data_IF_648869085004
#
_entry.id   IF_648869085004
#
_cell.length_a   1.000
_cell.length_b   1.000
_cell.length_c   1.000
_cell.angle_alpha   90.00
_cell.angle_beta   90.00
_cell.angle_gamma   90.00
#
_symmetry.space_group_name_H-M   'P 1'
#
loop_
_entity.id
_entity.type
_entity.pdbx_description
1 polymer ?
#
# COMPACT_ATOMS: atom_id res chain seq x y z
N UNK A 1 -15.29 4.12 22.72
CA UNK A 1 -16.60 3.61 22.45
C UNK A 1 -16.84 3.42 20.80
N UNK A 2 -17.38 2.94 20.12
CA UNK A 2 -17.93 2.48 18.71
C UNK A 2 -19.33 3.22 18.62
N UNK A 3 -19.96 3.46 17.74
CA UNK A 3 -21.22 3.71 17.23
C UNK A 3 -20.75 3.31 15.84
N UNK A 4 -22.01 3.20 15.21
CA UNK A 4 -22.74 3.21 13.55
C UNK A 4 -23.49 4.29 12.94
N UNK A 5 -23.35 4.59 11.52
CA UNK A 5 -23.85 5.26 10.81
C UNK A 5 -23.90 4.98 9.35
N UNK A 6 -24.84 5.64 8.52
CA UNK A 6 -24.85 5.84 7.11
C UNK A 6 -24.50 6.86 6.83
N UNK A 7 -23.90 6.85 5.63
CA UNK A 7 -23.17 7.92 5.09
C UNK A 7 -22.83 7.44 3.19
N UNK A 8 -22.68 8.74 2.58
CA UNK A 8 -22.73 8.52 1.44
C UNK A 8 -20.85 8.79 0.42
N UNK A 9 -19.98 7.33 1.02
CA UNK A 9 -18.52 7.84 0.74
C UNK A 9 -18.34 7.32 -0.53
N UNK A 10 -17.81 8.49 -1.38
CA UNK A 10 -17.18 8.06 -2.61
C UNK A 10 -18.18 7.56 -3.11
N UNK A 11 -19.35 8.59 -3.17
CA UNK A 11 -20.87 8.54 -4.05
C UNK A 11 -21.68 7.12 -3.32
N UNK A 12 -21.04 5.95 -2.94
CA UNK A 12 -22.18 5.11 -2.44
C UNK A 12 -22.38 5.00 -0.74
N UNK A 13 -23.22 4.73 -1.08
CA UNK A 13 -24.13 4.34 0.51
C UNK A 13 -23.76 3.44 1.38
N UNK A 14 -22.68 3.74 2.27
CA UNK A 14 -22.15 2.93 3.26
C UNK A 14 -22.28 2.65 4.18
N UNK A 15 -22.39 1.93 5.02
CA UNK A 15 -22.44 1.71 6.91
C UNK A 15 -20.79 1.92 7.20
N UNK A 16 -20.63 2.59 7.92
CA UNK A 16 -19.03 2.99 8.51
C UNK A 16 -19.46 2.87 10.04
N UNK A 17 -18.28 2.97 10.64
CA UNK A 17 -18.19 2.73 12.05
C UNK A 17 -17.29 3.98 12.76
N UNK A 18 -17.62 4.61 13.79
CA UNK A 18 -16.83 5.66 14.34
C UNK A 18 -16.53 5.31 15.30
N UNK A 19 -15.40 5.89 15.90
CA UNK A 19 -14.42 5.93 17.26
C UNK A 19 -14.99 7.24 17.82
N UNK A 20 -15.54 7.10 19.28
CA UNK A 20 -15.79 8.46 20.17
C UNK A 20 -14.73 8.04 21.59
N UNK A 21 -14.34 9.49 21.73
CA UNK A 21 -13.78 9.37 22.73
C UNK A 21 -14.12 11.24 23.50
N UNK A 22 -14.61 10.95 24.83
CA UNK A 22 -15.05 11.98 25.40
C UNK A 22 -13.96 12.44 26.77
N UNK A 23 -13.95 13.44 26.80
CA UNK A 23 -13.43 14.59 27.88
C UNK A 23 -14.31 14.29 28.95
N UNK A 24 -14.72 14.05 30.73
CA UNK A 24 -15.85 14.08 31.07
C UNK A 24 -15.74 15.57 31.57
N UNK A 25 -14.49 16.32 32.16
CA UNK A 25 -14.82 17.35 32.65
C UNK A 25 -14.70 18.40 32.00
N UNK A 26 -14.95 18.59 30.63
CA UNK A 26 -14.52 20.05 29.41
C UNK A 26 -15.51 19.59 29.06
N UNK A 27 -16.64 18.02 29.08
CA UNK A 27 -17.06 17.67 27.62
C UNK A 27 -16.60 18.01 26.15
N UNK A 28 -15.23 17.76 26.01
CA UNK A 28 -14.58 17.93 24.81
C UNK A 28 -14.55 16.30 24.22
N UNK A 29 -15.39 16.53 22.82
CA UNK A 29 -15.35 15.29 22.18
C UNK A 29 -14.44 15.28 20.84
N UNK A 30 -14.08 13.63 21.01
CA UNK A 30 -13.28 13.15 19.48
C UNK A 30 -13.93 12.13 18.57
N UNK A 31 -14.04 12.50 17.13
CA UNK A 31 -15.09 11.38 16.93
C UNK A 31 -14.01 11.14 15.52
N UNK A 32 -13.68 10.19 14.74
CA UNK A 32 -13.70 9.71 13.81
C UNK A 32 -13.78 8.70 13.07
N UNK A 33 -14.02 8.21 11.45
CA UNK A 33 -15.25 7.35 10.97
C UNK A 33 -13.84 6.40 10.37
N UNK A 34 -14.34 4.87 10.54
CA UNK A 34 -13.73 3.64 9.88
C UNK A 34 -14.46 3.05 8.74
N UNK A 35 -13.98 2.39 8.11
CA UNK A 35 -15.12 1.23 7.37
C UNK A 35 -15.14 0.32 8.04
N UNK A 36 -14.51 -0.18 9.46
CA UNK A 36 -14.81 -1.42 10.29
C UNK A 36 -14.22 -0.76 11.48
N UNK A 37 -15.25 -1.55 12.71
CA UNK A 37 -14.66 -1.46 14.21
C UNK A 37 -13.91 -2.96 14.30
N UNK A 38 -12.75 -2.93 13.90
CA UNK A 38 -11.87 -3.57 14.56
C UNK A 38 -10.26 -3.14 15.31
N UNK A 39 -9.45 -4.15 15.69
CA UNK A 39 -8.20 -3.63 16.28
C UNK A 39 -7.40 -2.68 15.83
N UNK A 40 -7.33 -2.69 13.83
CA UNK A 40 -6.48 -1.44 13.52
C UNK A 40 -7.22 0.10 14.00
N UNK A 41 -8.62 0.06 14.03
CA UNK A 41 -9.15 1.30 13.70
C UNK A 41 -9.35 1.25 15.35
N UNK A 42 -9.07 0.60 16.34
CA UNK A 42 -9.31 1.19 17.90
C UNK A 42 -8.06 1.67 18.30
N UNK A 43 -7.01 0.66 17.67
CA UNK A 43 -5.47 1.68 17.42
C UNK A 43 -5.44 2.76 17.26
N UNK A 44 -5.66 2.97 16.21
CA UNK A 44 -5.88 4.18 15.21
C UNK A 44 -6.38 5.33 15.75
N UNK A 45 -7.72 5.10 16.35
CA UNK A 45 -8.59 5.66 17.09
C UNK A 45 -8.15 6.53 18.13
N UNK A 46 -7.07 5.59 18.96
CA UNK A 46 -6.70 6.04 20.32
C UNK A 46 -5.44 7.11 19.76
N UNK A 47 -4.58 7.18 19.16
CA UNK A 47 -3.50 7.59 18.53
C UNK A 47 -4.46 9.31 18.06
N UNK A 48 -4.87 9.16 17.01
CA UNK A 48 -5.77 9.72 16.87
C UNK A 48 -6.00 11.30 17.66
N UNK A 49 -7.31 10.53 18.55
CA UNK A 49 -7.37 11.29 19.85
C UNK A 49 -6.34 11.77 20.72
N UNK A 50 -5.44 11.07 20.97
CA UNK A 50 -4.21 11.87 21.63
C UNK A 50 -3.65 12.59 20.78
N UNK A 51 -3.28 12.69 19.53
CA UNK A 51 -2.71 13.78 18.91
C UNK A 51 -3.74 14.92 18.87
N UNK A 52 -5.10 14.89 18.64
CA UNK A 52 -6.45 15.83 18.85
C UNK A 52 -6.40 16.62 20.04
N UNK A 53 -5.96 15.83 21.35
CA UNK A 53 -6.23 16.41 22.52
C UNK A 53 -4.58 17.62 22.95
N UNK A 54 -3.87 16.59 22.03
CA UNK A 54 -2.16 17.27 22.52
C UNK A 54 -1.46 16.53 23.52
N UNK A 55 -2.10 15.42 24.36
CA UNK A 55 -1.09 14.62 25.36
C UNK A 55 -2.26 13.19 25.77
N UNK A 56 -1.93 12.68 26.55
CA UNK A 56 -2.35 11.29 27.04
C UNK A 56 -3.00 10.96 28.19
N UNK A 57 -4.39 10.65 28.16
CA UNK A 57 -5.29 10.92 29.07
C UNK A 57 -4.49 9.99 30.64
N UNK A 58 -4.60 10.46 32.02
CA UNK A 58 -4.48 9.53 33.14
C UNK A 58 -4.91 8.11 32.98
N UNK A 59 -6.14 7.89 32.97
CA UNK A 59 -6.90 7.19 32.83
C UNK A 59 -8.32 7.05 31.46
N UNK A 60 -8.28 6.10 31.17
CA UNK A 60 -9.78 6.07 29.68
C UNK A 60 -10.42 5.05 30.15
N UNK A 61 -11.59 4.87 30.37
CA UNK A 61 -12.97 4.47 31.08
C UNK A 61 -13.36 3.46 29.52
N UNK A 62 -13.53 2.00 29.33
CA UNK A 62 -13.59 1.62 28.81
C UNK A 62 -15.24 0.39 28.66
N UNK A 63 -16.25 0.09 27.97
CA UNK A 63 -16.49 -0.58 27.66
C UNK A 63 -16.09 -2.18 27.61
N UNK A 64 -17.11 -3.12 27.98
CA UNK A 64 -16.45 -4.73 28.05
C UNK A 64 -16.22 -5.36 26.25
N UNK A 65 -15.99 -4.04 25.65
CA UNK A 65 -15.45 -4.93 24.14
C UNK A 65 -14.61 -5.97 23.94
N UNK A 66 -15.00 -6.95 22.87
CA UNK A 66 -13.70 -7.74 22.40
C UNK A 66 -12.66 -7.63 22.22
N UNK A 67 -12.37 -6.21 21.52
CA UNK A 67 -11.37 -5.47 21.27
C UNK A 67 -10.46 -5.10 22.49
N UNK A 68 -10.94 -4.82 23.27
CA UNK A 68 -9.95 -4.40 24.38
C UNK A 68 -9.96 -5.68 25.53
N UNK A 69 -11.32 -6.75 25.60
CA UNK A 69 -11.27 -7.80 26.66
C UNK A 69 -11.14 -8.87 25.85
N UNK A 70 -9.99 -9.53 26.08
CA UNK A 70 -10.09 -11.18 25.73
C UNK A 70 -11.09 -11.94 26.32
N UNK A 71 -11.04 -11.94 27.47
CA UNK A 71 -11.58 -12.49 28.65
C UNK A 71 -12.06 -12.08 29.66
N UNK A 72 -12.88 -12.46 30.48
CA UNK A 72 -13.32 -12.41 31.84
C UNK A 72 -13.44 -13.07 32.49
N UNK A 73 -12.57 -13.12 33.91
CA UNK A 73 -11.76 -14.15 34.82
C UNK A 73 -12.81 -14.16 35.94
N UNK A 74 -13.14 -15.17 36.93
CA UNK A 74 -14.18 -15.33 37.48
C UNK A 74 -13.48 -14.79 38.97
N UNK A 75 -13.02 -13.85 39.35
CA UNK A 75 -12.48 -12.58 39.90
C UNK A 75 -13.15 -11.52 39.42
N UNK A 76 -13.29 -11.10 38.40
CA UNK A 76 -13.92 -9.85 38.00
C UNK A 76 -12.71 -9.22 37.17
N UNK A 77 -11.34 -9.98 36.83
CA UNK A 77 -10.01 -9.26 36.58
C UNK A 77 -10.58 -9.47 34.77
N UNK A 78 -10.19 -8.78 34.21
CA UNK A 78 -10.16 -9.07 32.87
C UNK A 78 -9.05 -9.07 31.80
N UNK A 79 -8.90 -10.22 31.43
CA UNK A 79 -7.44 -10.11 30.35
C UNK A 79 -7.46 -9.33 28.94
N UNK A 80 -6.74 -8.46 29.23
CA UNK A 80 -6.72 -7.62 28.10
C UNK A 80 -6.01 -8.43 26.57
N UNK A 81 -6.16 -8.13 25.50
CA UNK A 81 -6.13 -8.23 24.22
C UNK A 81 -4.57 -8.03 24.22
N UNK A 82 -3.81 -8.59 23.33
CA UNK A 82 -2.54 -8.23 23.33
C UNK A 82 -2.17 -6.74 22.25
N UNK A 83 -3.14 -6.48 21.48
CA UNK A 83 -2.99 -5.30 21.01
C UNK A 83 -3.54 -3.87 22.04
N UNK A 84 -4.55 -4.10 23.26
CA UNK A 84 -4.30 -3.29 23.83
C UNK A 84 -3.54 -3.04 25.03
N UNK A 85 -2.67 -4.30 25.57
CA UNK A 85 -1.75 -4.13 26.56
C UNK A 85 -0.66 -3.39 25.66
N UNK A 86 -0.75 -3.95 24.49
CA UNK A 86 0.57 -3.30 23.90
C UNK A 86 0.89 -1.76 23.85
N UNK A 87 -0.65 -1.15 23.52
CA UNK A 87 -0.99 0.13 23.07
C UNK A 87 -0.52 0.75 24.66
N UNK A 88 -1.31 0.35 25.73
CA UNK A 88 -1.34 0.54 27.24
C UNK A 88 0.09 0.71 27.67
N UNK A 89 1.04 0.04 27.34
CA UNK A 89 1.94 -0.33 27.82
C UNK A 89 2.93 0.88 27.69
N UNK A 90 2.54 1.53 26.67
CA UNK A 90 2.63 2.38 25.48
C UNK A 90 2.78 3.70 26.05
N UNK A 91 1.26 3.91 25.72
CA UNK A 91 1.33 5.35 26.37
C UNK A 91 0.35 5.44 27.58
N UNK A 92 0.92 4.25 28.77
CA UNK A 92 1.02 4.48 30.04
C UNK A 92 -0.34 5.04 30.56
N UNK A 93 -1.39 4.56 30.18
CA UNK A 93 -2.45 5.28 30.93
C UNK A 93 -3.11 4.36 31.26
N UNK A 94 -4.34 4.15 32.38
CA UNK A 94 -4.49 3.70 33.52
C UNK A 94 -6.08 3.20 32.69
N UNK A 95 -6.51 1.61 32.56
CA UNK A 95 -7.70 1.64 32.38
C UNK A 95 -8.58 1.19 32.97
N UNK A 96 -9.82 1.52 33.48
CA UNK A 96 -10.95 1.18 34.07
C UNK A 96 -11.99 0.70 33.09
N UNK A 97 -12.99 -0.77 33.55
CA UNK A 97 -13.69 -0.91 32.94
C UNK A 97 -15.16 -1.00 33.33
N UNK A 98 -15.77 -0.68 32.69
CA UNK A 98 -17.58 -0.62 33.42
C UNK A 98 -18.19 -1.63 34.12
N UNK A 99 -18.52 -1.69 35.30
CA UNK A 99 -19.11 -2.65 35.94
C UNK A 99 -20.35 -3.35 35.15
N UNK A 100 -20.38 -4.77 35.06
CA UNK A 100 -21.39 -5.58 34.20
C UNK A 100 -22.59 -5.28 34.99
N UNK A 101 -23.64 -4.54 34.22
CA UNK A 101 -25.23 -4.70 34.45
C UNK A 101 -25.17 -3.25 35.32
N UNK A 102 -24.55 -2.37 35.35
CA UNK A 102 -24.53 -0.74 35.94
C UNK A 102 -24.51 0.29 34.92
N UNK A 103 -25.54 0.71 34.48
CA UNK A 103 -25.73 1.63 33.51
C UNK A 103 -25.31 3.00 34.09
N UNK A 104 -25.40 3.24 35.04
CA UNK A 104 -25.22 4.99 35.41
C UNK A 104 -22.94 4.50 35.30
N UNK A 105 -22.58 4.08 35.13
CA UNK A 105 -20.87 3.95 34.56
C UNK A 105 -21.04 4.07 33.02
N UNK A 106 -22.10 3.75 32.48
CA UNK A 106 -21.83 4.39 30.93
C UNK A 106 -22.53 5.37 30.53
N UNK A 107 -23.58 6.51 31.28
CA UNK A 107 -24.17 7.24 30.58
C UNK A 107 -23.41 8.55 29.90
N UNK A 108 -22.26 8.59 30.65
CA UNK A 108 -21.30 9.54 28.96
C UNK A 108 -21.02 8.80 27.95
N UNK A 109 -20.95 7.77 27.50
CA UNK A 109 -20.49 7.53 26.88
C UNK A 109 -21.62 6.99 25.45
N UNK A 110 -22.25 6.61 25.86
CA UNK A 110 -23.84 6.10 25.09
C UNK A 110 -24.47 7.79 24.66
N UNK A 111 -24.25 8.40 25.69
CA UNK A 111 -24.74 10.28 25.81
C UNK A 111 -23.68 10.63 24.60
N UNK A 112 -22.67 10.78 24.15
CA UNK A 112 -21.70 11.36 23.18
C UNK A 112 -21.63 10.47 22.01
N UNK A 113 -22.24 9.05 21.88
CA UNK A 113 -22.86 8.05 20.72
C UNK A 113 -23.70 9.32 20.08
N UNK A 114 -24.61 8.67 20.91
CA UNK A 114 -26.25 9.44 20.43
C UNK A 114 -25.86 11.27 20.07
N UNK A 115 -24.92 12.16 20.87
CA UNK A 115 -24.41 13.59 20.63
C UNK A 115 -23.78 13.30 18.57
N UNK A 116 -23.07 12.87 18.67
CA UNK A 116 -22.36 12.56 17.75
C UNK A 116 -23.57 12.11 16.34
N UNK A 117 -24.36 10.93 16.71
CA UNK A 117 -25.31 10.55 15.81
C UNK A 117 -26.20 11.60 15.28
N UNK A 118 -26.22 12.51 16.55
CA UNK A 118 -28.04 13.84 16.32
C UNK A 118 -26.84 14.94 15.36
N UNK A 119 -25.59 14.98 15.62
CA UNK A 119 -24.79 16.58 15.23
C UNK A 119 -23.72 16.49 14.23
N UNK A 120 -23.14 14.97 13.96
CA UNK A 120 -21.92 15.11 12.75
C UNK A 120 -22.77 13.70 11.72
N UNK A 121 -23.92 13.19 12.06
CA UNK A 121 -24.19 12.03 11.33
C UNK A 121 -25.85 12.31 10.46
N UNK A 122 -25.95 13.66 10.77
CA UNK A 122 -27.80 14.06 10.39
C UNK A 122 -27.29 15.81 9.90
N UNK A 123 -27.48 16.38 8.60
CA UNK A 123 -28.15 15.26 7.56
C UNK A 123 -27.07 14.06 7.15
N UNK A 124 -27.13 12.86 6.09
CA UNK A 124 -26.02 11.78 6.76
C UNK A 124 -25.09 12.42 5.80
N UNK A 125 -23.91 11.74 6.33
CA UNK A 125 -22.31 12.27 6.02
C UNK A 125 -22.18 12.15 4.30
N UNK A 126 -21.57 13.31 3.50
CA UNK A 126 -21.08 13.37 2.17
C UNK A 126 -20.34 13.33 1.90
N UNK A 127 -19.19 12.61 1.53
CA UNK A 127 -17.60 12.63 1.71
C UNK A 127 -16.83 11.43 0.22
N UNK A 128 -16.04 12.02 -0.60
CA UNK A 128 -15.45 11.51 -1.63
C UNK A 128 -14.68 10.04 -0.70
N UNK A 129 -13.69 10.50 0.49
CA UNK A 129 -13.19 8.86 1.12
C UNK A 129 -13.37 9.45 2.45
N UNK A 130 -12.78 8.85 3.37
CA UNK A 130 -13.09 8.73 4.84
C UNK A 130 -11.76 9.43 4.96
N UNK A 131 -10.91 10.05 4.57
CA UNK A 131 -10.00 10.79 5.10
C UNK A 131 -10.63 12.69 5.02
N UNK A 132 -11.84 12.44 4.01
CA UNK A 132 -12.36 14.04 3.65
C UNK A 132 -13.43 13.80 4.72
N UNK A 133 -14.14 12.37 5.27
CA UNK A 133 -15.25 12.44 6.36
C UNK A 133 -14.41 13.05 7.70
N UNK A 134 -13.27 12.48 7.49
CA UNK A 134 -12.43 12.37 9.05
C UNK A 134 -12.24 14.35 9.58
N UNK A 135 -11.76 14.63 8.02
CA UNK A 135 -11.45 16.49 8.24
C UNK A 135 -12.63 17.21 8.59
N UNK A 136 -14.41 16.41 7.99
CA UNK A 136 -15.63 17.15 8.48
C UNK A 136 -15.76 16.94 9.89
N UNK A 137 -15.29 15.44 9.96
CA UNK A 137 -15.88 15.33 11.53
C UNK A 137 -14.58 16.08 12.63
N UNK A 138 -13.63 15.95 12.77
CA UNK A 138 -12.71 17.38 13.49
C UNK A 138 -12.90 18.35 13.27
N UNK A 139 -13.48 18.91 12.22
CA UNK A 139 -14.05 20.14 12.51
C UNK A 139 -15.16 20.79 13.07
N UNK A 140 -16.08 19.84 13.12
CA UNK A 140 -17.37 19.43 14.09
C UNK A 140 -16.76 19.17 15.55
N UNK A 141 -15.76 18.02 16.06
CA UNK A 141 -15.41 18.60 17.11
C UNK A 141 -14.99 19.61 17.60
N UNK A 142 -13.64 20.66 16.70
CA UNK A 142 -13.38 21.88 17.34
C UNK A 142 -14.21 22.97 17.31
N UNK A 143 -15.40 22.82 16.47
CA UNK A 143 -16.68 23.74 16.36
C UNK A 143 -17.57 23.83 17.70
N UNK A 144 -17.64 22.30 18.43
CA UNK A 144 -18.17 21.83 19.33
C UNK A 144 -17.61 22.67 20.61
N UNK A 145 -16.17 22.72 20.74
CA UNK A 145 -15.42 23.13 21.83
C UNK A 145 -15.98 24.58 22.11
N UNK A 146 -16.36 25.37 21.01
CA UNK A 146 -17.23 26.78 21.55
C UNK A 146 -18.49 27.28 22.38
N UNK A 147 -18.99 25.59 22.24
CA UNK A 147 -20.60 25.77 22.98
C UNK A 147 -20.08 26.25 24.26
N UNK A 148 -21.32 26.91 25.46
CA UNK A 148 -21.50 26.44 26.96
C UNK A 148 -22.55 26.32 27.07
N UNK A 149 -22.51 24.78 28.28
CA UNK A 149 -23.37 24.08 28.39
C UNK A 149 -24.54 24.53 29.45
N UNK A 150 -25.32 23.83 29.85
CA UNK A 150 -26.03 24.00 30.88
C UNK A 150 -25.33 23.77 31.91
N UNK A 151 -25.60 24.55 32.63
CA UNK A 151 -25.03 24.85 34.26
C UNK A 151 -23.35 24.98 34.23
N UNK A 152 -22.79 25.46 33.02
CA UNK A 152 -21.31 25.59 33.08
C UNK A 152 -21.56 27.50 32.69
N UNK A 153 -20.61 27.73 33.32
CA UNK A 153 -20.02 29.78 32.83
C UNK A 153 -18.75 29.29 32.01
N UNK A 154 -18.33 28.84 31.54
CA UNK A 154 -16.92 28.77 30.92
C UNK A 154 -17.39 27.76 29.31
N UNK A 155 -16.93 28.06 28.27
CA UNK A 155 -16.85 27.19 26.91
C UNK A 155 -15.96 25.59 27.24
N UNK A 156 -16.47 24.97 26.45
CA UNK A 156 -15.69 23.61 26.53
C UNK A 156 -14.33 23.46 26.33
N UNK A 157 -13.79 24.82 25.44
CA UNK A 157 -12.28 24.90 25.01
C UNK A 157 -11.51 25.42 26.11
N UNK A 158 -12.36 26.54 26.61
CA UNK A 158 -12.00 27.32 28.03
C UNK A 158 -11.83 26.24 29.22
N UNK A 159 -12.45 25.06 29.42
CA UNK A 159 -12.24 23.67 30.16
C UNK A 159 -11.12 23.07 29.84
N UNK A 160 -11.33 22.86 28.54
CA UNK A 160 -9.88 21.74 27.59
C UNK A 160 -8.70 22.21 28.43
N UNK A 161 -8.72 23.38 28.37
CA UNK A 161 -7.65 23.63 28.79
C UNK A 161 -6.63 23.27 30.26
N UNK A 162 -7.53 22.92 31.00
CA UNK A 162 -7.33 22.75 32.45
C UNK A 162 -7.09 20.78 32.43
N UNK A 163 -7.81 20.51 30.87
CA UNK A 163 -7.88 18.87 30.95
C UNK A 163 -6.26 18.79 30.71
N UNK A 164 -6.19 19.99 29.71
CA UNK A 164 -4.66 19.54 28.73
C UNK A 164 -3.31 19.49 29.64
N UNK A 165 -3.85 20.62 30.69
CA UNK A 165 -2.53 20.72 31.60
C UNK A 165 -2.22 19.35 32.66
N UNK A 166 -3.25 18.70 32.57
CA UNK A 166 -3.74 17.09 33.51
C UNK A 166 -3.09 16.26 32.72
N UNK A 167 -2.68 16.12 31.32
CA UNK A 167 -2.61 15.04 30.58
C UNK A 167 -1.15 14.96 30.70
N UNK A 168 -0.62 13.47 30.49
CA UNK A 168 0.66 12.85 30.17
C UNK A 168 1.04 13.33 28.96
N UNK A 169 2.16 14.15 28.57
CA UNK A 169 3.04 14.43 27.69
C UNK A 169 2.88 12.38 26.71
N UNK A 170 2.89 13.44 24.65
CA UNK A 170 2.73 12.46 23.85
C UNK A 170 4.45 11.61 23.97
N UNK A 171 4.87 10.34 23.84
CA UNK A 171 5.56 10.04 23.33
C UNK A 171 6.08 10.69 21.90
N UNK A 172 8.05 10.44 22.15
CA UNK A 172 8.27 11.33 20.97
C UNK A 172 8.35 10.25 19.62
N UNK A 173 8.51 8.88 19.56
CA UNK A 173 7.81 8.06 18.50
C UNK A 173 6.36 8.00 18.31
N UNK A 174 6.46 7.57 17.43
CA UNK A 174 4.90 6.97 16.76
C UNK A 174 4.74 5.37 16.95
N UNK A 175 3.57 5.00 18.35
CA UNK A 175 2.49 4.00 18.18
C UNK A 175 2.82 2.93 16.75
N UNK A 176 3.33 2.06 16.59
CA UNK A 176 2.92 1.25 15.50
C UNK A 176 1.63 0.33 15.86
N UNK A 177 0.47 1.21 15.18
CA UNK A 177 -0.98 0.76 15.50
C UNK A 177 -1.46 -0.27 13.83
N UNK A 178 -0.57 -1.50 14.05
CA UNK A 178 -0.69 -2.25 13.12
C UNK A 178 -1.12 -3.73 13.98
N UNK A 179 -2.19 -4.26 12.98
CA UNK A 179 -2.37 -5.48 13.26
C UNK A 179 -1.53 -6.44 12.73
N UNK A 180 -0.48 -7.57 13.72
CA UNK A 180 0.51 -8.14 12.72
C UNK A 180 -0.43 -9.90 12.98
N UNK A 181 0.16 -10.17 11.88
CA UNK A 181 -0.34 -12.03 11.57
C UNK A 181 0.96 -12.55 10.92
N UNK A 182 1.02 -13.30 11.56
CA UNK A 182 2.20 -14.43 10.70
C UNK A 182 1.13 -15.47 9.45
N UNK A 183 2.07 -15.16 8.50
CA UNK A 183 1.68 -15.97 7.10
C UNK A 183 2.69 -16.95 6.07
N UNK A 184 1.79 -16.73 5.22
CA UNK A 184 3.03 -17.19 4.13
C UNK A 184 2.66 -17.26 2.65
N UNK A 185 3.68 -16.81 1.61
CA UNK A 185 2.71 -16.15 0.43
C UNK A 185 2.46 -17.73 -0.28
N UNK A 186 1.87 -17.75 -0.97
CA UNK A 186 1.35 -18.65 -1.67
C UNK A 186 2.32 -18.63 -3.13
N UNK A 187 1.96 -19.88 -3.79
CA UNK A 187 2.51 -20.22 -5.40
C UNK A 187 2.02 -18.94 -6.02
N UNK A 188 1.09 -18.56 -5.95
CA UNK A 188 0.59 -17.67 -7.02
C UNK A 188 1.37 -16.13 -6.66
N UNK A 189 2.55 -16.09 -5.86
CA UNK A 189 2.73 -14.68 -5.06
C UNK A 189 1.91 -14.00 -4.61
N UNK A 190 1.22 -14.70 -3.91
CA UNK A 190 0.23 -14.03 -3.11
C UNK A 190 0.00 -13.99 -1.44
N UNK A 191 -0.16 -13.01 -0.32
CA UNK A 191 -0.29 -13.55 0.41
C UNK A 191 -1.46 -12.62 1.33
N UNK A 192 -2.21 -13.77 2.03
CA UNK A 192 -3.76 -13.11 2.47
C UNK A 192 -3.79 -12.63 3.91
N UNK A 193 -4.41 -11.43 3.95
CA UNK A 193 -4.59 -10.46 4.85
C UNK A 193 -5.97 -10.21 5.20
N UNK A 194 -6.51 -10.65 6.78
CA UNK A 194 -7.95 -10.64 6.67
C UNK A 194 -8.65 -11.81 5.87
N UNK A 195 -9.75 -10.72 4.75
CA UNK A 195 -10.45 -11.78 3.44
C UNK A 195 -9.33 -11.17 2.28
N UNK A 196 -8.70 -10.79 2.22
CA UNK A 196 -8.48 -10.23 0.64
C UNK A 196 -6.86 -10.79 0.46
N UNK A 197 -6.30 -11.06 -0.70
CA UNK A 197 -5.09 -11.28 -1.33
C UNK A 197 -4.26 -10.42 -1.84
N UNK A 198 -2.82 -10.00 -1.41
CA UNK A 198 -2.10 -9.04 -1.84
C UNK A 198 -0.95 -9.75 -2.45
N UNK A 199 -0.34 -9.25 -3.38
CA UNK A 199 0.52 -9.95 -4.38
C UNK A 199 2.08 -9.02 -3.95
N UNK A 200 3.36 -10.40 -3.66
CA UNK A 200 4.51 -9.91 -3.27
C UNK A 200 5.00 -10.71 -4.81
N UNK A 201 6.62 -10.43 -4.98
CA UNK A 201 7.14 -10.35 -5.22
C UNK A 201 7.68 -11.38 -5.89
N UNK A 202 7.63 -12.07 -7.22
CA UNK A 202 7.26 -13.37 -7.52
C UNK A 202 8.66 -14.59 -6.79
N UNK A 203 9.67 -14.13 -6.79
CA UNK A 203 10.85 -14.61 -6.18
C UNK A 203 10.69 -14.75 -4.49
N UNK A 204 9.69 -14.32 -3.75
CA UNK A 204 9.66 -14.74 -2.40
C UNK A 204 8.32 -15.62 -2.67
N UNK A 205 8.07 -16.38 -3.74
CA UNK A 205 6.90 -17.38 -3.45
C UNK A 205 7.35 -18.47 -2.50
N UNK A 206 6.32 -19.25 -1.66
CA UNK A 206 6.67 -19.73 -0.20
C UNK A 206 7.21 -19.46 0.99
N UNK A 207 7.58 -17.86 0.65
CA UNK A 207 8.79 -18.03 2.42
C UNK A 207 7.61 -17.63 3.32
N UNK A 208 7.69 -17.57 3.72
CA UNK A 208 7.30 -17.12 5.85
C UNK A 208 7.45 -15.56 5.82
N UNK A 209 6.16 -14.94 6.20
CA UNK A 209 5.85 -13.42 5.93
C UNK A 209 5.66 -13.11 7.49
N UNK A 210 5.68 -11.79 7.38
CA UNK A 210 4.74 -11.26 8.72
C UNK A 210 4.15 -10.20 8.28
N UNK A 211 2.93 -10.34 8.03
CA UNK A 211 1.59 -9.14 7.62
C UNK A 211 1.66 -8.17 8.93
N UNK A 212 1.64 -7.00 8.55
CA UNK A 212 1.35 -5.84 9.11
C UNK A 212 0.27 -4.87 8.74
N UNK A 213 -1.11 -5.29 9.05
CA UNK A 213 -2.16 -4.23 8.40
C UNK A 213 -2.53 -3.07 9.75
N UNK A 214 -2.70 -1.55 8.75
CA UNK A 214 -3.15 -0.80 9.43
C UNK A 214 -4.63 -0.08 8.81
N UNK A 215 -5.25 0.46 9.38
CA UNK A 215 -6.28 0.77 8.84
C UNK A 215 -6.27 1.27 7.23
N UNK A 216 -5.20 1.83 6.74
CA UNK A 216 -4.93 2.30 5.13
C UNK A 216 -3.78 1.26 4.94
N UNK A 217 -3.31 1.17 4.88
CA UNK A 217 -1.99 -0.07 4.48
C UNK A 217 -2.08 -1.51 4.53
N UNK A 218 -1.34 -2.57 4.15
CA UNK A 218 -0.87 -3.47 4.74
C UNK A 218 0.17 -3.94 3.55
N UNK A 219 1.62 -3.83 5.01
CA UNK A 219 2.99 -4.03 4.62
C UNK A 219 3.32 -5.67 5.18
N UNK A 220 4.34 -6.43 3.96
CA UNK A 220 4.63 -7.49 3.91
C UNK A 220 6.04 -7.51 4.17
N UNK A 221 6.28 -7.89 5.39
CA UNK A 221 7.75 -8.34 5.58
C UNK A 221 8.35 -9.91 5.52
N UNK A 222 9.01 -10.13 5.05
CA UNK A 222 10.12 -11.78 5.15
C UNK A 222 10.17 -12.01 6.89
N UNK A 223 9.84 -13.01 7.81
CA UNK A 223 10.27 -13.23 9.14
C UNK A 223 11.43 -12.98 9.26
N UNK A 224 12.13 -12.41 10.19
CA UNK A 224 13.36 -11.97 10.83
C UNK A 224 13.25 -10.70 10.41
N UNK A 225 12.95 -10.05 9.19
CA UNK A 225 14.06 -8.89 8.12
C UNK A 225 12.75 -8.20 8.41
N UNK A 226 13.40 -6.94 8.73
CA UNK A 226 13.51 -5.13 8.78
C UNK A 226 12.50 -4.85 7.31
N UNK A 227 12.73 -5.13 6.08
CA UNK A 227 12.83 -4.97 5.16
C UNK A 227 11.44 -5.06 4.27
N UNK A 228 10.64 -4.22 3.80
CA UNK A 228 8.77 -4.30 3.71
C UNK A 228 9.57 -5.01 2.46
N UNK A 229 8.78 -6.29 2.10
CA UNK A 229 8.76 -6.74 0.04
C UNK A 229 7.54 -6.58 -0.31
N UNK A 230 6.71 -6.04 0.44
CA UNK A 230 5.47 -5.22 -0.09
C UNK A 230 4.27 -4.28 0.53
N UNK A 231 4.29 -3.27 -0.06
CA UNK A 231 3.26 -2.21 0.38
C UNK A 231 2.24 -1.71 -0.23
N UNK A 232 0.97 -2.11 0.38
CA UNK A 232 -0.35 -2.33 -0.66
C UNK A 232 -1.56 -1.10 0.06
N UNK A 233 -2.51 -0.68 -0.43
CA UNK A 233 -3.76 0.13 -0.18
C UNK A 233 -4.01 -0.90 0.62
N UNK A 234 -4.84 -1.16 1.78
CA UNK A 234 -6.09 -1.66 2.76
C UNK A 234 -7.12 -1.92 1.36
N UNK A 235 -7.56 -3.23 0.91
CA UNK A 235 -8.79 -3.40 0.62
C UNK A 235 -10.00 -3.79 1.91
N UNK A 236 -10.87 -3.03 1.59
CA UNK A 236 -12.27 -3.64 2.85
C UNK A 236 -13.25 -4.46 2.13
N UNK A 237 -13.03 -5.16 1.22
CA UNK A 237 -13.91 -5.56 0.24
C UNK A 237 -13.76 -7.42 0.55
N UNK A 238 -14.37 -8.23 0.01
CA UNK A 238 -14.32 -9.55 0.43
C UNK A 238 -14.02 -10.20 -0.70
N UNK A 239 -12.95 -11.12 -0.62
CA UNK A 239 -12.32 -12.04 -1.39
C UNK A 239 -11.27 -10.78 -3.05
N UNK A 240 -10.85 -10.11 -1.93
CA UNK A 240 -10.56 -8.95 -3.23
C UNK A 240 -8.94 -9.33 -3.52
N UNK A 241 -8.27 -8.84 -4.96
CA UNK A 241 -6.85 -9.74 -5.74
C UNK A 241 -6.43 -8.31 -5.96
N UNK A 242 -5.71 -8.43 -4.42
CA UNK A 242 -4.89 -6.62 -4.90
C UNK A 242 -3.57 -6.91 -5.28
N UNK A 243 -3.03 -6.86 -6.72
CA UNK A 243 -2.27 -6.84 -7.64
C UNK A 243 -1.33 -5.77 -7.85
N UNK A 244 0.24 -5.79 -7.50
CA UNK A 244 0.93 -4.89 -8.51
C UNK A 244 1.61 -5.56 -9.26
N UNK A 245 1.54 -4.99 -10.68
CA UNK A 245 1.80 -5.54 -11.94
C UNK A 245 3.52 -5.88 -11.52
N UNK A 246 4.25 -5.07 -11.21
CA UNK A 246 5.61 -5.05 -10.58
C UNK A 246 6.09 -6.14 -10.09
N UNK A 247 5.36 -6.90 -9.21
CA UNK A 247 5.53 -8.05 -8.59
C UNK A 247 6.11 -9.41 -9.61
N UNK A 248 5.46 -9.45 -10.76
CA UNK A 248 5.30 -10.12 -11.42
C UNK A 248 6.54 -10.05 -12.53
N UNK A 249 7.09 -8.69 -13.12
CA UNK A 249 7.47 -8.95 -14.16
C UNK A 249 8.97 -9.72 -14.11
N UNK A 250 9.61 -9.82 -13.21
CA UNK A 250 11.06 -11.22 -13.33
C UNK A 250 10.43 -12.72 -13.57
N UNK A 251 9.16 -12.94 -13.41
CA UNK A 251 8.20 -14.06 -13.86
C UNK A 251 8.34 -14.22 -15.19
N UNK A 252 7.38 -12.77 -15.94
CA UNK A 252 7.05 -12.58 -17.35
C UNK A 252 8.82 -12.46 -18.08
N UNK A 253 9.77 -11.70 -17.84
CA UNK A 253 10.50 -11.77 -18.33
C UNK A 253 11.03 -13.40 -18.84
N UNK A 254 10.78 -14.33 -17.74
CA UNK A 254 11.54 -15.59 -18.05
C UNK A 254 10.17 -16.09 -18.89
N UNK A 255 9.19 -15.80 -18.96
CA UNK A 255 7.98 -16.28 -19.86
C UNK A 255 7.15 -14.94 -20.68
N UNK A 256 7.74 -14.85 -21.79
CA UNK A 256 7.34 -13.03 -22.30
C UNK A 256 6.17 -13.48 -22.83
N UNK A 257 5.81 -14.95 -23.29
CA UNK A 257 4.53 -15.09 -24.08
C UNK A 257 3.22 -15.27 -23.38
N UNK A 258 3.68 -15.13 -21.97
CA UNK A 258 2.52 -14.70 -21.05
C UNK A 258 1.91 -13.02 -20.44
N UNK A 259 2.61 -12.39 -21.44
CA UNK A 259 2.76 -10.79 -20.66
C UNK A 259 1.22 -10.15 -20.69
N UNK A 260 0.57 -10.87 -22.09
CA UNK A 260 -0.99 -10.48 -22.76
C UNK A 260 -1.98 -11.10 -21.66
N UNK A 261 -1.68 -12.36 -20.87
CA UNK A 261 -2.82 -12.85 -20.59
C UNK A 261 -2.03 -12.88 -18.55
N UNK A 262 -1.54 -11.96 -18.18
CA UNK A 262 -1.09 -11.81 -16.81
C UNK A 262 -2.22 -10.76 -16.51
N UNK A 263 -2.77 -10.99 -15.61
CA UNK A 263 -3.89 -10.59 -14.91
C UNK A 263 -3.55 -9.16 -14.29
N UNK A 264 -2.92 -8.76 -13.11
CA UNK A 264 -1.61 -7.55 -12.62
C UNK A 264 -1.84 -6.69 -14.12
N UNK A 265 -1.46 -6.80 -15.10
CA UNK A 265 -1.25 -6.13 -16.09
C UNK A 265 -2.43 -5.64 -17.32
N UNK A 266 -3.60 -6.43 -16.86
CA UNK A 266 -4.59 -6.01 -17.77
C UNK A 266 -5.45 -4.62 -17.89
N UNK A 267 -5.23 -3.95 -16.25
CA UNK A 267 -5.61 -2.95 -15.71
C UNK A 267 -4.52 -1.54 -15.77
N UNK A 268 -3.74 -2.27 -15.98
CA UNK A 268 -2.05 -1.33 -15.98
C UNK A 268 -2.09 0.23 -16.67
N UNK A 269 -2.47 1.16 -15.98
CA UNK A 269 -2.25 2.60 -16.77
C UNK A 269 -1.36 2.73 -16.64
N UNK A 270 -0.45 3.07 -18.11
CA UNK A 270 0.57 3.28 -18.44
C UNK A 270 0.54 4.27 -19.37
N UNK A 271 1.99 5.52 -19.29
CA UNK A 271 1.76 6.64 -20.48
C UNK A 271 1.73 5.95 -22.08
N UNK A 272 1.05 6.28 -22.82
CA UNK A 272 0.92 6.06 -24.36
C UNK A 272 2.99 5.12 -25.00
N UNK A 273 3.68 6.45 -24.16
CA UNK A 273 4.92 6.10 -24.63
C UNK A 273 5.42 4.40 -24.43
N UNK A 274 4.67 3.87 -23.54
CA UNK A 274 5.25 2.68 -23.48
C UNK A 274 3.79 1.58 -24.23
N UNK A 275 3.06 1.87 -24.86
CA UNK A 275 2.16 1.16 -25.71
C UNK A 275 2.98 1.32 -27.14
N UNK A 276 3.20 2.27 -27.39
CA UNK A 276 4.01 2.76 -28.87
C UNK A 276 5.55 2.06 -28.87
N UNK A 277 6.41 2.45 -27.86
CA UNK A 277 7.85 1.27 -27.25
C UNK A 277 7.46 -0.18 -28.05
N UNK A 278 5.98 -0.66 -27.03
CA UNK A 278 5.90 -2.64 -27.24
C UNK A 278 5.63 -2.96 -28.80
N UNK A 279 4.53 -1.77 -29.25
CA UNK A 279 4.78 -1.93 -30.38
C UNK A 279 5.87 -1.75 -31.83
N UNK A 280 6.87 -0.97 -31.64
CA UNK A 280 7.95 -0.46 -31.92
C UNK A 280 8.98 -1.96 -32.21
N UNK A 281 9.05 -2.43 -30.62
CA UNK A 281 9.85 -3.52 -30.54
C UNK A 281 9.60 -4.93 -30.79
N UNK A 282 7.85 -5.32 -30.68
CA UNK A 282 7.56 -6.16 -31.40
C UNK A 282 7.66 -6.62 -32.77
N UNK A 283 7.12 -5.13 -33.33
CA UNK A 283 8.11 -4.99 -34.84
C UNK A 283 8.54 -5.46 -35.76
N UNK A 284 9.86 -4.84 -34.54
CA UNK A 284 11.35 -5.44 -35.26
C UNK A 284 11.72 -6.57 -34.71
N UNK A 285 11.64 -7.16 -33.63
CA UNK A 285 11.93 -8.20 -33.09
C UNK A 285 11.68 -9.52 -32.56
N UNK A 286 9.65 -9.25 -32.98
CA UNK A 286 8.71 -9.89 -32.39
C UNK A 286 8.83 -10.63 -30.94
N UNK A 287 9.02 -11.97 -30.88
CA UNK A 287 9.57 -12.33 -29.28
C UNK A 287 10.83 -11.56 -28.40
N UNK A 288 11.76 -11.07 -28.70
CA UNK A 288 13.07 -10.71 -28.61
C UNK A 288 12.58 -9.56 -28.09
N UNK A 289 11.62 -8.85 -29.03
CA UNK A 289 10.82 -7.21 -28.61
C UNK A 289 9.66 -7.22 -27.12
N UNK A 290 9.24 -8.37 -27.41
CA UNK A 290 8.43 -8.47 -26.50
C UNK A 290 9.22 -8.40 -24.52
N UNK A 291 10.55 -9.36 -24.80
CA UNK A 291 11.39 -9.73 -23.55
C UNK A 291 11.83 -8.14 -23.18
N UNK A 292 12.54 -7.19 -24.38
CA UNK A 292 13.35 -6.08 -24.26
C UNK A 292 12.45 -5.08 -23.22
N UNK A 293 10.81 -5.37 -23.85
CA UNK A 293 9.77 -4.49 -23.67
C UNK A 293 9.47 -4.56 -22.03
N UNK A 294 9.78 -6.34 -21.59
CA UNK A 294 9.65 -6.37 -20.06
C UNK A 294 10.66 -5.81 -19.49
N UNK A 295 11.80 -5.72 -20.13
CA UNK A 295 12.78 -5.59 -19.29
C UNK A 295 12.62 -3.71 -19.14
N UNK A 296 12.54 -3.17 -19.95
CA UNK A 296 12.18 -1.76 -19.43
C UNK A 296 10.93 -1.58 -18.73
N UNK A 297 10.06 -2.82 -18.68
CA UNK A 297 9.24 -2.33 -17.38
C UNK A 297 9.83 -2.40 -16.03
N UNK A 298 10.50 -3.37 -16.56
CA UNK A 298 11.57 -3.95 -14.79
C UNK A 298 12.37 -2.58 -14.80
N UNK A 299 12.52 -1.75 -15.15
CA UNK A 299 13.15 -0.25 -14.82
C UNK A 299 12.36 -0.01 -13.89
N UNK A 300 10.96 -0.15 -13.85
CA UNK A 300 10.12 0.90 -12.84
C UNK A 300 9.92 -0.18 -11.66
N UNK A 301 10.70 -0.93 -11.38
CA UNK A 301 11.12 -1.23 -9.94
C UNK A 301 11.88 -0.48 -8.96
N UNK A 302 12.55 0.50 -10.02
CA UNK A 302 13.66 0.96 -9.11
C UNK A 302 13.27 2.77 -9.62
N UNK A 303 13.25 3.37 -10.59
CA UNK A 303 12.44 4.57 -11.31
C UNK A 303 11.22 5.12 -11.29
N UNK A 304 11.15 5.88 -11.10
CA UNK A 304 9.58 6.24 -11.26
C UNK A 304 9.36 6.22 -13.22
N UNK A 305 7.77 6.42 -13.17
CA UNK A 305 6.80 5.80 -14.58
C UNK A 305 7.69 7.16 -15.26
N UNK A 306 7.57 8.74 -14.86
CA UNK A 306 8.41 9.86 -15.85
C UNK A 306 9.77 9.81 -16.05
N UNK A 307 10.49 9.48 -15.29
CA UNK A 307 11.32 8.63 -15.51
C UNK A 307 11.69 8.15 -16.62
N UNK A 308 11.00 6.49 -16.47
CA UNK A 308 11.30 5.74 -17.88
C UNK A 308 10.94 6.47 -18.92
N UNK A 309 9.53 7.15 -18.93
CA UNK A 309 8.39 7.60 -19.73
C UNK A 309 9.36 8.69 -20.65
N UNK A 310 10.22 9.59 -20.15
CA UNK A 310 11.29 10.47 -20.86
C UNK A 310 11.86 10.05 -21.20
N UNK A 311 12.80 8.53 -20.78
CA UNK A 311 14.21 7.93 -21.31
C UNK A 311 13.30 7.36 -22.50
N UNK A 312 12.26 7.14 -22.61
CA UNK A 312 11.23 6.43 -23.69
C UNK A 312 11.03 7.33 -24.68
N UNK A 313 10.66 8.80 -24.68
CA UNK A 313 11.10 9.39 -25.44
C UNK A 313 12.45 10.11 -26.42
N UNK A 314 13.09 10.10 -25.40
CA UNK A 314 14.65 10.32 -25.66
C UNK A 314 15.12 9.47 -27.01
N UNK A 315 14.95 8.35 -26.08
CA UNK A 315 15.22 7.04 -26.94
C UNK A 315 14.51 7.04 -28.86
N UNK A 316 13.15 7.08 -28.40
CA UNK A 316 12.28 7.53 -29.91
C UNK A 316 12.85 8.49 -30.80
N UNK A 317 12.96 10.01 -30.32
CA UNK A 317 13.25 11.39 -30.93
C UNK A 317 15.32 10.51 -31.62
N UNK A 318 16.09 9.75 -30.90
CA UNK A 318 17.42 9.61 -31.11
C UNK A 318 17.34 7.98 -32.44
N UNK A 319 16.05 7.64 -32.47
CA UNK A 319 15.85 6.41 -33.29
C UNK A 319 16.50 4.99 -32.59
N UNK A 320 16.96 5.11 -31.61
CA UNK A 320 17.72 4.19 -30.33
C UNK A 320 16.59 3.45 -29.71
N UNK A 321 15.84 2.26 -30.34
CA UNK A 321 15.02 2.02 -29.75
C UNK A 321 15.61 0.18 -29.27
N UNK A 322 16.16 0.24 -27.88
CA UNK A 322 16.40 -0.77 -27.15
C UNK A 322 16.64 -0.78 -25.71
N UNK A 323 16.31 -1.85 -25.16
CA UNK A 323 16.30 -1.61 -23.16
C UNK A 323 17.84 -1.24 -22.92
N UNK A 324 18.86 -1.41 -23.31
CA UNK A 324 19.84 -0.87 -23.35
C UNK A 324 20.05 0.86 -23.14
N UNK A 325 19.78 1.00 -25.05
CA UNK A 325 19.47 2.56 -25.01
C UNK A 325 18.75 3.49 -24.10
N UNK A 326 17.15 2.88 -23.97
CA UNK A 326 16.59 3.60 -22.70
C UNK A 326 17.25 3.62 -21.46
N UNK A 327 17.70 2.58 -20.64
CA UNK A 327 18.29 2.30 -20.13
C UNK A 327 19.65 3.45 -19.55
N UNK A 328 20.02 3.38 -20.40
CA UNK A 328 21.51 4.31 -20.38
C UNK A 328 20.99 5.90 -20.63
N UNK A 329 20.34 6.25 -21.53
CA UNK A 329 19.79 7.87 -21.36
C UNK A 329 19.19 8.09 -20.62
N UNK A 330 18.27 7.10 -19.61
CA UNK A 330 17.59 7.34 -18.54
C UNK A 330 18.84 7.76 -17.14
N UNK A 331 19.96 6.98 -17.47
CA UNK A 331 20.71 7.02 -16.04
C UNK A 331 21.71 8.61 -16.65
N UNK A 332 21.45 8.28 -17.63
CA UNK A 332 22.77 9.87 -17.91
C UNK A 332 21.22 11.13 -17.34
N UNK A 333 20.24 11.25 -17.64
CA UNK A 333 19.43 12.32 -17.32
C UNK A 333 19.56 12.16 -15.86
N UNK A 334 19.41 10.85 -14.99
CA UNK A 334 19.59 11.17 -13.50
C UNK A 334 21.27 11.82 -13.18
N UNK A 335 21.92 11.24 -13.54
CA UNK A 335 23.08 11.71 -13.34
C UNK A 335 23.55 13.33 -13.95
N UNK A 336 22.96 13.85 -14.45
CA UNK A 336 22.91 15.29 -15.42
C UNK A 336 24.15 14.97 -16.06
N UNK A 337 24.68 13.47 -17.28
CA UNK A 337 25.56 14.10 -18.07
C UNK A 337 25.13 14.31 -19.92
N UNK A 338 25.37 14.18 -20.46
CA UNK A 338 25.46 14.01 -21.84
C UNK A 338 25.43 12.90 -22.31
N UNK A 339 24.31 11.93 -22.83
CA UNK A 339 24.16 10.86 -23.31
C UNK A 339 25.18 10.73 -24.41
N UNK A 340 26.50 9.91 -24.46
CA UNK A 340 27.23 9.37 -25.71
C UNK A 340 26.78 8.20 -26.66
N UNK A 341 25.85 8.36 -27.45
CA UNK A 341 25.73 6.94 -27.83
C UNK A 341 26.40 7.22 -29.21
N UNK A 342 27.09 8.00 -29.72
CA UNK A 342 27.53 8.54 -31.43
C UNK A 342 28.73 7.39 -30.88
N UNK A 343 28.85 6.18 -31.45
CA UNK A 343 29.87 5.22 -31.88
C UNK A 343 30.89 5.85 -32.70
N UNK A 344 31.13 6.68 -33.28
CA UNK A 344 31.90 7.75 -34.39
C UNK A 344 32.86 8.05 -32.86
N UNK A 345 32.69 8.45 -31.95
CA UNK A 345 33.67 8.88 -30.53
C UNK A 345 34.44 7.57 -30.47
N UNK A 346 34.50 6.38 -30.71
CA UNK A 346 35.06 5.49 -30.48
C UNK A 346 35.57 4.69 -31.47
N UNK A 347 36.74 5.32 -32.44
CA UNK A 347 37.59 4.72 -33.51
C UNK A 347 38.18 3.27 -33.45
N UNK A 348 38.52 2.70 -32.36
CA UNK A 348 38.62 1.42 -32.16
C UNK A 348 37.49 0.23 -32.31
N UNK A 349 36.49 0.87 -32.34
CA UNK A 349 35.27 -0.20 -32.07
C UNK A 349 35.69 -0.50 -34.19
N UNK A 350 35.19 -1.59 -34.43
CA UNK A 350 35.23 -2.33 -35.61
C UNK A 350 33.88 -1.80 -36.28
N UNK A 351 34.19 -1.01 -37.18
CA UNK A 351 33.47 -0.63 -38.07
C UNK A 351 32.04 -2.09 -38.57
N UNK A 352 31.41 -2.74 -38.51
CA UNK A 352 30.73 -3.11 -38.73
C UNK A 352 29.56 -2.44 -40.18
N UNK A 353 30.31 -3.43 -41.65
CA UNK A 353 29.91 -2.56 -42.78
C UNK A 353 28.40 -4.14 -43.10
N UNK A 354 27.32 -3.49 -42.50
CA UNK A 354 26.80 -4.82 -42.85
C UNK A 354 26.16 -4.58 -44.35
N UNK A 355 26.82 -4.97 -45.31
CA UNK A 355 26.17 -4.94 -46.92
C UNK A 355 24.20 -5.16 -46.54
N UNK A 356 23.89 -4.77 -47.40
CA UNK A 356 22.64 -4.62 -47.87
C UNK A 356 22.64 -5.99 -48.23
N UNK A 357 21.39 -6.61 -47.16
CA UNK A 357 20.79 -8.24 -48.00
C UNK A 357 20.28 -8.18 -49.53
N UNK A 358 21.07 -9.10 -50.46
CA UNK A 358 21.07 -9.30 -51.56
C UNK A 358 20.69 -10.82 -51.96
N UNK A 359 19.56 -11.11 -51.71
CA UNK A 359 19.03 -11.95 -52.22
C UNK A 359 19.69 -13.44 -53.28
N UNK A 360 20.55 -12.92 -53.84
CA UNK A 360 21.61 -13.42 -54.77
C UNK A 360 22.70 -14.33 -53.91
N UNK A 361 23.08 -13.89 -52.66
CA UNK A 361 23.68 -13.92 -51.73
C UNK A 361 23.64 -15.91 -51.27
N UNK A 362 22.17 -15.84 -50.87
CA UNK A 362 21.82 -17.35 -50.76
C UNK A 362 21.86 -17.92 -51.72
N UNK A 363 22.00 -17.89 -53.13
CA UNK A 363 21.85 -18.87 -54.13
C UNK A 363 23.07 -19.61 -54.42
N UNK A 364 24.09 -18.83 -53.91
CA UNK A 364 25.94 -19.23 -53.76
C UNK A 364 25.83 -20.67 -52.77
N UNK A 365 24.94 -20.42 -51.70
CA UNK A 365 24.85 -21.44 -50.83
C UNK A 365 24.13 -22.99 -51.05
N UNK A 366 23.56 -22.53 -52.36
CA UNK A 366 22.84 -23.75 -53.13
C UNK A 366 23.47 -24.15 -54.52
N UNK A 367 24.37 -23.58 -54.57
CA UNK A 367 25.76 -24.33 -55.48
C UNK A 367 26.84 -24.83 -55.31
N UNK A 368 27.63 -25.04 -53.85
CA UNK A 368 28.26 -26.19 -53.33
C UNK A 368 28.15 -27.19 -54.21
N UNK A 369 29.31 -28.57 -54.87
CA UNK A 369 28.98 -29.53 -55.24
C UNK A 369 29.55 -30.35 -53.79
N UNK A 370 28.75 -31.23 -53.99
CA UNK A 370 28.82 -32.59 -53.03
C UNK A 370 30.18 -32.61 -52.83
N UNK A 371 31.00 -32.98 -51.63
CA UNK A 371 32.23 -33.18 -52.07
C UNK A 371 31.75 -34.63 -51.91
N UNK A 372 31.97 -35.12 -53.42
CA UNK A 372 32.66 -37.23 -53.53
C UNK A 372 33.76 -37.45 -52.34
N UNK A 373 33.80 -37.80 -50.93
CA UNK A 373 34.73 -38.50 -50.43
C UNK A 373 34.83 -39.88 -51.43
N UNK A 374 35.57 -40.25 -52.07
CA UNK A 374 36.42 -41.09 -52.07
C UNK A 374 37.31 -42.06 -51.32
N UNK A 375 36.57 -42.97 -51.29
CA UNK A 375 36.86 -44.02 -49.65
C UNK A 375 37.80 -44.98 -51.10
N UNK A 376 38.95 -45.03 -50.91
CA UNK A 376 39.97 -45.91 -51.76
C UNK A 376 40.03 -46.99 -50.45
N UNK A 377 39.39 -48.25 -51.51
CA UNK A 377 39.83 -49.85 -50.43
C UNK A 377 40.97 -50.20 -51.07
N UNK A 378 42.18 -50.27 -50.53
CA UNK A 378 42.65 -51.53 -50.99
C UNK A 378 43.24 -52.01 -49.77
N UNK A 379 43.08 -53.45 -50.16
CA UNK A 379 43.50 -54.36 -48.88
C UNK A 379 44.86 -55.45 -49.98
N UNK A 380 45.38 -55.58 -49.13
CA UNK A 380 46.23 -57.19 -48.96
C UNK A 380 47.58 -56.93 -50.06
N UNK A 381 48.96 -57.25 -49.69
CA UNK A 381 49.59 -58.33 -49.81
C UNK A 381 50.63 -58.20 -48.26
#
# INVERSE_FOLDING_TARGET
DFGEADGYIGGKKIRFHYFCLDMPHSDACFVKAYPTEDTEAFLDGHLAAFAFLGGVPQSILYDNTRIAVAKILGDGQRRRTQAFAELQSYYLFDDKFGRPAKGNDKGKVEGLVGYSRRHFMVPLPVADDFDALNAQLLDGCKKRQRAVLRGQSDSIAQRLVRDRAALMPLPATPYDASHKQSSRVSSQALVRYRTNDYSVPTQYGHQAVLVKGTVDWVDIYLVGKPECIAHHRRSYAKADFVMNPLHYLALLEKKPRALDQAAPLQEWALPAAFERLRRLLEARMDKRGRKEYIQVLRLLETFSIGQVEHAIGEAHHLGVLSFDAIKHLMLCAIERRPPKLDLTLYPYLPSATVGTTDAGSYLSLLSQPALVVQAAIRGSV
#
